data_IF_598051443803
#
_entry.id   IF_598051443803
#
_cell.length_a   1.000
_cell.length_b   1.000
_cell.length_c   1.000
_cell.angle_alpha   90.00
_cell.angle_beta   90.00
_cell.angle_gamma   90.00
#
_symmetry.space_group_name_H-M   'P 1'
#
loop_
_entity.id
_entity.type
_entity.pdbx_description
1 polymer ?
#
# COMPACT_ATOMS: atom_id res chain seq x y z
N UNK A 1 9.11 -51.95 7.02
CA UNK A 1 8.61 -50.71 7.51
C UNK A 1 9.22 -49.38 7.64
N UNK A 2 10.45 -48.55 7.73
CA UNK A 2 10.74 -47.70 7.73
C UNK A 2 11.09 -47.04 6.36
N UNK A 3 11.11 -48.10 5.51
CA UNK A 3 11.17 -47.29 4.08
C UNK A 3 9.87 -47.26 3.30
N UNK A 4 8.37 -47.82 3.89
CA UNK A 4 7.31 -47.33 3.29
C UNK A 4 6.95 -46.09 4.10
N UNK A 5 7.53 -45.36 5.03
CA UNK A 5 6.98 -44.30 5.46
C UNK A 5 7.80 -43.20 5.49
N UNK A 6 8.62 -43.12 4.35
CA UNK A 6 9.60 -42.59 3.87
C UNK A 6 9.17 -41.66 2.17
N UNK A 7 8.47 -42.60 1.67
CA UNK A 7 7.76 -42.01 0.67
C UNK A 7 6.42 -41.58 0.68
N UNK A 8 6.22 -40.81 1.89
CA UNK A 8 4.49 -40.85 1.99
C UNK A 8 4.09 -39.25 2.43
N UNK A 9 4.77 -38.48 2.51
CA UNK A 9 4.64 -37.10 3.05
C UNK A 9 5.00 -35.82 1.95
N UNK A 10 4.32 -35.96 0.75
CA UNK A 10 4.35 -34.52 -0.24
C UNK A 10 3.75 -33.71 0.32
N UNK A 11 3.36 -32.62 0.19
CA UNK A 11 2.55 -31.90 0.55
C UNK A 11 2.49 -30.59 -0.30
N UNK A 12 1.38 -29.69 -0.28
CA UNK A 12 0.95 -28.48 -1.11
C UNK A 12 0.40 -27.70 -0.28
N UNK A 13 0.79 -26.71 -0.04
CA UNK A 13 0.31 -24.95 0.51
C UNK A 13 -1.03 -24.89 -0.31
N UNK A 14 -2.04 -24.34 -0.09
CA UNK A 14 -3.37 -23.96 0.08
C UNK A 14 -3.27 -22.79 0.28
N UNK A 15 -3.15 -21.45 -0.62
CA UNK A 15 -3.28 -19.89 -0.50
C UNK A 15 -4.42 -19.84 -0.04
N UNK A 16 -4.58 -19.27 1.20
CA UNK A 16 -6.50 -18.60 1.43
C UNK A 16 -6.68 -17.48 0.48
N UNK A 17 -7.92 -17.14 0.02
CA UNK A 17 -8.09 -15.66 -0.46
C UNK A 17 -7.99 -14.65 0.21
N UNK A 18 -7.43 -13.62 0.26
CA UNK A 18 -7.09 -12.44 0.85
C UNK A 18 -8.33 -11.78 1.16
N UNK A 19 -8.74 -11.24 2.28
CA UNK A 19 -9.93 -10.46 3.06
C UNK A 19 -9.87 -9.39 2.03
N UNK A 20 -11.32 -9.02 1.75
CA UNK A 20 -11.55 -8.10 0.67
C UNK A 20 -11.54 -6.57 1.40
N UNK A 21 -11.45 -5.39 1.30
CA UNK A 21 -11.31 -4.02 1.79
C UNK A 21 -12.36 -3.41 1.13
N UNK A 22 -13.21 -2.55 2.35
CA UNK A 22 -14.63 -2.39 2.16
C UNK A 22 -14.57 -0.85 2.32
N UNK A 23 -15.41 0.37 1.26
CA UNK A 23 -15.45 1.43 2.28
C UNK A 23 -16.72 1.15 3.10
N UNK A 24 -16.89 3.04 3.74
CA UNK A 24 -17.88 2.86 4.59
C UNK A 24 -19.19 2.90 3.93
N UNK A 25 -18.90 3.23 2.67
CA UNK A 25 -20.44 3.06 1.75
C UNK A 25 -20.61 1.84 1.18
N UNK A 26 -19.95 0.73 1.70
CA UNK A 26 -20.41 -0.74 1.06
C UNK A 26 -19.54 -0.98 -0.51
N UNK A 27 -19.02 -0.25 -0.77
CA UNK A 27 -18.42 -0.66 -2.13
C UNK A 27 -16.93 -0.86 -2.17
N UNK A 28 -16.88 -2.32 -2.87
CA UNK A 28 -15.50 -2.88 -2.85
C UNK A 28 -13.97 -2.37 -3.00
N UNK A 29 -13.10 -1.85 -2.60
CA UNK A 29 -11.91 -1.54 -2.88
C UNK A 29 -10.91 -2.44 -2.75
N UNK A 30 -11.19 -3.34 -2.72
CA UNK A 30 -9.78 -4.49 -3.06
C UNK A 30 -10.61 -5.65 -2.75
N UNK A 31 -10.57 -6.92 -3.69
CA UNK A 31 -10.76 -8.09 -3.49
C UNK A 31 -9.54 -9.35 -4.11
N UNK A 32 -9.45 -10.09 -4.01
CA UNK A 32 -8.95 -11.04 -4.84
C UNK A 32 -9.76 -11.93 -5.55
N UNK A 33 -9.15 -11.77 -6.93
CA UNK A 33 -9.71 -12.55 -8.23
C UNK A 33 -9.27 -14.01 -8.70
N UNK A 34 -10.10 -15.10 -8.35
CA UNK A 34 -9.48 -16.41 -9.10
C UNK A 34 -8.89 -15.93 -10.33
N UNK A 35 -7.93 -16.30 -11.08
CA UNK A 35 -6.80 -16.64 -11.75
C UNK A 35 -6.58 -18.03 -11.98
N UNK A 36 -6.57 -17.85 -13.13
CA UNK A 36 -5.52 -19.25 -13.67
C UNK A 36 -4.63 -19.18 -14.61
N UNK A 37 -3.49 -19.72 -14.22
CA UNK A 37 -1.80 -19.48 -14.74
C UNK A 37 -1.29 -20.85 -15.02
N UNK A 38 -0.11 -20.85 -16.44
CA UNK A 38 0.31 -22.12 -17.06
C UNK A 38 1.48 -22.08 -16.43
N UNK A 39 2.00 -23.36 -15.36
CA UNK A 39 3.39 -23.31 -14.78
C UNK A 39 3.55 -24.49 -15.71
N UNK A 40 5.28 -24.64 -14.98
CA UNK A 40 5.90 -26.01 -15.25
C UNK A 40 5.81 -26.92 -13.92
N UNK A 41 5.26 -28.18 -14.64
CA UNK A 41 5.31 -29.53 -13.67
C UNK A 41 6.80 -29.76 -13.23
N UNK A 42 7.46 -29.78 -12.06
CA UNK A 42 8.07 -30.24 -11.52
C UNK A 42 8.59 -31.52 -11.51
N UNK A 43 7.16 -32.34 -11.88
CA UNK A 43 7.38 -33.79 -11.57
C UNK A 43 7.42 -34.36 -12.79
N UNK A 44 6.59 -33.65 -13.88
CA UNK A 44 6.70 -34.13 -15.75
C UNK A 44 7.27 -33.15 -15.97
N UNK A 45 8.72 -33.37 -16.02
CA UNK A 45 9.91 -32.72 -16.77
C UNK A 45 9.52 -32.60 -17.97
N UNK A 46 9.45 -31.07 -18.71
CA UNK A 46 8.95 -31.08 -20.35
C UNK A 46 10.23 -31.17 -21.11
N UNK A 47 9.79 -31.97 -21.87
CA UNK A 47 10.24 -32.51 -23.36
C UNK A 47 10.75 -31.94 -24.27
N UNK A 48 11.72 -31.24 -25.05
CA UNK A 48 12.18 -30.31 -25.89
C UNK A 48 10.75 -30.63 -26.88
N UNK A 49 10.16 -31.94 -27.65
CA UNK A 49 8.86 -31.00 -28.00
C UNK A 49 7.94 -31.09 -27.26
N UNK A 50 7.68 -30.68 -26.20
CA UNK A 50 6.37 -29.87 -25.66
C UNK A 50 6.89 -28.46 -24.92
N UNK A 51 8.27 -28.53 -25.06
CA UNK A 51 8.63 -26.96 -25.02
C UNK A 51 8.32 -26.28 -26.63
N UNK A 52 8.55 -26.69 -27.28
CA UNK A 52 8.61 -25.86 -28.63
C UNK A 52 6.60 -25.92 -29.03
N UNK A 53 6.09 -27.13 -28.74
CA UNK A 53 4.60 -27.02 -29.21
C UNK A 53 4.11 -25.99 -28.21
N UNK A 54 4.54 -25.85 -26.89
CA UNK A 54 3.86 -24.89 -26.06
C UNK A 54 4.05 -23.13 -26.42
N UNK A 55 5.58 -23.59 -27.21
CA UNK A 55 6.10 -22.14 -28.08
C UNK A 55 5.01 -21.19 -28.84
N UNK A 56 4.61 -22.61 -30.17
CA UNK A 56 4.03 -22.33 -31.09
C UNK A 56 2.54 -22.23 -30.58
N UNK A 57 2.07 -22.62 -29.22
CA UNK A 57 0.57 -22.55 -29.09
C UNK A 57 0.50 -20.99 -28.78
N UNK A 58 1.29 -20.55 -27.91
CA UNK A 58 1.28 -18.86 -27.60
C UNK A 58 2.70 -17.98 -28.20
N UNK A 59 2.65 -17.91 -29.28
CA UNK A 59 3.90 -17.71 -29.89
C UNK A 59 3.99 -16.10 -29.47
N UNK A 60 2.45 -15.17 -29.11
CA UNK A 60 2.89 -13.54 -28.86
C UNK A 60 3.42 -13.79 -27.04
N UNK A 61 2.77 -14.65 -26.91
CA UNK A 61 3.55 -15.09 -24.87
C UNK A 61 4.95 -15.49 -24.99
N UNK A 62 5.33 -16.77 -25.38
CA UNK A 62 6.05 -17.26 -25.43
C UNK A 62 7.23 -17.10 -26.09
N UNK A 63 8.49 -16.93 -26.17
CA UNK A 63 9.51 -17.19 -26.66
C UNK A 63 10.39 -18.90 -26.33
N UNK A 64 10.62 -19.01 -26.87
CA UNK A 64 11.10 -20.88 -26.87
C UNK A 64 12.67 -20.45 -25.88
N UNK A 65 13.57 -19.66 -26.44
CA UNK A 65 14.52 -19.52 -25.32
C UNK A 65 14.52 -18.97 -23.79
N UNK A 66 13.27 -18.46 -23.66
CA UNK A 66 12.96 -17.55 -22.33
C UNK A 66 12.73 -18.70 -22.13
N UNK A 67 11.89 -19.75 -22.22
CA UNK A 67 10.93 -20.85 -21.91
C UNK A 67 12.18 -22.33 -21.26
N UNK A 68 12.77 -22.61 -22.38
CA UNK A 68 14.08 -23.66 -22.05
C UNK A 68 14.81 -22.65 -20.73
N UNK A 69 14.96 -21.20 -20.42
CA UNK A 69 16.17 -20.91 -19.21
C UNK A 69 14.65 -20.92 -17.98
N UNK A 70 13.38 -21.01 -17.58
CA UNK A 70 12.63 -21.08 -16.95
C UNK A 70 12.62 -22.74 -16.78
N UNK A 71 12.25 -23.53 -17.65
CA UNK A 71 12.41 -24.85 -17.31
C UNK A 71 13.48 -25.46 -16.81
N UNK A 72 14.88 -24.78 -17.17
CA UNK A 72 16.07 -25.31 -16.30
C UNK A 72 16.14 -25.04 -15.21
N UNK A 73 16.16 -23.49 -14.30
CA UNK A 73 15.76 -23.38 -13.52
C UNK A 73 14.92 -23.60 -12.45
N UNK A 74 13.65 -24.02 -12.85
CA UNK A 74 12.27 -24.69 -12.34
C UNK A 74 12.62 -26.17 -11.55
N UNK A 75 13.61 -26.54 -12.80
CA UNK A 75 14.82 -28.19 -12.21
C UNK A 75 15.35 -28.18 -11.94
N UNK A 76 16.14 -27.00 -11.59
CA UNK A 76 17.50 -27.00 -10.92
C UNK A 76 17.22 -26.77 -9.46
N UNK A 77 16.34 -25.33 -8.97
CA UNK A 77 15.64 -25.37 -7.67
C UNK A 77 14.39 -25.85 -7.39
N UNK A 78 14.23 -26.78 -8.03
CA UNK A 78 12.96 -28.20 -7.92
C UNK A 78 11.67 -27.31 -7.48
N UNK A 79 11.30 -26.35 -7.97
CA UNK A 79 10.03 -25.22 -8.02
C UNK A 79 9.35 -25.08 -9.29
N UNK A 80 8.01 -24.59 -8.60
CA UNK A 80 7.60 -24.49 -10.33
C UNK A 80 7.27 -23.03 -10.81
N UNK A 81 7.89 -22.80 -11.76
CA UNK A 81 7.86 -21.47 -12.46
C UNK A 81 6.34 -21.19 -13.14
N UNK A 82 6.07 -20.02 -13.26
CA UNK A 82 4.93 -19.53 -13.59
C UNK A 82 5.19 -19.20 -15.09
N UNK A 83 4.68 -19.97 -16.30
CA UNK A 83 5.15 -19.28 -17.61
C UNK A 83 4.11 -18.56 -18.46
N UNK A 84 2.65 -18.32 -17.91
CA UNK A 84 1.84 -17.44 -18.42
C UNK A 84 1.20 -17.06 -17.19
N UNK A 85 1.01 -15.84 -16.55
CA UNK A 85 0.17 -15.38 -15.34
C UNK A 85 -1.39 -14.48 -16.67
N UNK A 86 -2.29 -15.51 -15.29
CA UNK A 86 -3.52 -14.69 -15.97
C UNK A 86 -3.63 -15.08 -17.38
N UNK A 87 -4.42 -16.17 -17.10
CA UNK A 87 -4.74 -17.17 -18.88
C UNK A 87 -6.30 -16.68 -19.18
N UNK A 88 -6.40 -16.12 -20.11
CA UNK A 88 -7.63 -15.72 -20.36
C UNK A 88 -8.58 -17.02 -20.81
N UNK A 89 -9.81 -16.70 -20.93
CA UNK A 89 -10.62 -18.09 -20.85
C UNK A 89 -10.36 -18.35 -22.76
N UNK A 90 -10.17 -17.96 -23.42
CA UNK A 90 -9.21 -18.24 -24.73
C UNK A 90 -8.08 -18.75 -24.78
N UNK A 91 -7.11 -18.54 -23.18
CA UNK A 91 -5.75 -19.45 -23.26
C UNK A 91 -6.07 -20.58 -22.84
N UNK A 92 -7.30 -20.29 -21.86
CA UNK A 92 -7.10 -22.08 -21.13
C UNK A 92 -8.10 -22.58 -22.27
N UNK A 93 -8.90 -22.65 -23.12
CA UNK A 93 -9.70 -23.13 -23.94
C UNK A 93 -8.61 -23.62 -25.23
N UNK A 94 -7.34 -22.72 -25.44
CA UNK A 94 -6.06 -23.06 -26.62
C UNK A 94 -5.13 -24.65 -26.09
N UNK A 95 -5.39 -24.24 -24.32
CA UNK A 95 -4.48 -25.34 -23.95
C UNK A 95 -5.21 -26.42 -23.83
N UNK A 96 -6.54 -26.72 -23.26
CA UNK A 96 -7.48 -27.67 -23.09
C UNK A 96 -7.46 -28.30 -24.82
N UNK A 97 -7.62 -27.24 -25.74
CA UNK A 97 -7.71 -28.45 -26.58
C UNK A 97 -6.74 -28.62 -27.50
N UNK A 98 -5.34 -27.87 -27.26
CA UNK A 98 -4.31 -28.11 -28.05
C UNK A 98 -3.71 -28.95 -27.65
N UNK A 99 -3.09 -28.56 -25.89
CA UNK A 99 -2.08 -29.01 -25.36
C UNK A 99 -1.98 -30.66 -24.93
N UNK A 100 -3.07 -31.55 -25.29
CA UNK A 100 -3.76 -32.70 -24.88
C UNK A 100 -2.06 -33.84 -24.79
N UNK A 101 -1.25 -33.85 -25.88
CA UNK A 101 0.14 -34.10 -25.85
C UNK A 101 1.46 -32.98 -25.45
N UNK A 102 1.34 -32.20 -24.84
CA UNK A 102 1.69 -31.33 -24.20
C UNK A 102 2.18 -31.67 -22.51
N UNK A 103 3.15 -32.57 -22.47
CA UNK A 103 3.86 -32.72 -21.11
C UNK A 103 4.93 -31.96 -20.57
N UNK A 104 4.53 -31.92 -18.78
CA UNK A 104 5.17 -31.07 -17.95
C UNK A 104 4.83 -29.53 -17.92
N UNK A 105 4.01 -29.20 -18.54
CA UNK A 105 2.97 -28.16 -17.43
C UNK A 105 1.91 -28.30 -17.59
N UNK A 106 1.15 -27.43 -16.50
CA UNK A 106 0.05 -27.78 -16.28
C UNK A 106 -0.58 -26.08 -15.45
N UNK A 107 -1.77 -26.06 -16.14
CA UNK A 107 -2.70 -25.27 -15.50
C UNK A 107 -2.86 -24.97 -13.44
N UNK A 108 -2.74 -23.93 -13.05
CA UNK A 108 -2.69 -23.48 -11.65
C UNK A 108 -3.65 -22.94 -11.34
N UNK A 109 -4.40 -22.93 -10.67
CA UNK A 109 -5.09 -22.01 -9.76
C UNK A 109 -4.44 -21.04 -8.49
N UNK A 110 -4.83 -19.75 -8.55
CA UNK A 110 -4.34 -18.58 -7.49
C UNK A 110 -5.62 -17.33 -7.52
N UNK A 111 -5.26 -16.90 -6.73
CA UNK A 111 -5.62 -15.82 -6.44
C UNK A 111 -4.80 -14.42 -6.93
N UNK A 112 -5.35 -13.58 -7.80
CA UNK A 112 -5.11 -12.25 -7.70
C UNK A 112 -5.30 -11.17 -7.38
N UNK A 113 -4.71 -10.42 -6.28
CA UNK A 113 -5.27 -8.96 -5.91
C UNK A 113 -5.95 -7.77 -6.89
N UNK A 114 -7.30 -7.89 -6.89
CA UNK A 114 -7.71 -6.70 -7.96
C UNK A 114 -7.97 -5.36 -6.89
N UNK A 115 -8.10 -4.21 -7.25
CA UNK A 115 -8.15 -2.84 -6.51
C UNK A 115 -9.39 -1.87 -7.60
N UNK A 116 -10.23 -1.84 -7.41
CA UNK A 116 -10.94 -0.08 -8.00
C UNK A 116 -10.18 0.21 -8.52
N UNK A 117 -10.31 0.69 -9.64
CA UNK A 117 -9.66 1.44 -10.44
C UNK A 117 -9.33 2.80 -10.47
N UNK A 118 -9.65 3.41 -9.34
CA UNK A 118 -10.03 4.81 -9.18
C UNK A 118 -8.75 5.63 -8.56
N UNK A 119 -7.70 6.01 -9.11
CA UNK A 119 -6.36 6.92 -8.67
C UNK A 119 -6.75 7.38 -7.14
N UNK A 120 -7.88 7.62 -6.55
CA UNK A 120 -8.10 8.32 -5.26
C UNK A 120 -7.88 7.46 -4.32
N UNK A 121 -8.00 6.05 -4.14
CA UNK A 121 -7.94 5.54 -2.86
C UNK A 121 -6.92 4.47 -2.97
N UNK A 122 -5.33 4.59 -3.95
CA UNK A 122 -3.99 4.20 -4.03
C UNK A 122 -3.13 4.44 -2.83
N UNK A 123 -3.50 5.43 -2.38
CA UNK A 123 -2.86 5.71 -0.92
C UNK A 123 -3.04 5.73 0.55
N UNK A 124 -4.79 5.15 0.20
CA UNK A 124 -4.97 4.83 1.21
C UNK A 124 -4.79 3.06 1.32
N UNK A 125 -5.02 2.68 0.12
CA UNK A 125 -4.99 1.17 0.23
C UNK A 125 -3.64 0.44 0.36
N UNK A 126 -2.85 1.67 -0.63
CA UNK A 126 -1.50 0.51 -0.92
C UNK A 126 -1.42 -0.12 -2.19
N UNK A 127 -0.42 -1.60 -2.42
CA UNK A 127 -0.67 -2.25 -3.19
C UNK A 127 0.30 -3.35 -2.81
N UNK A 128 0.13 -4.39 -3.50
CA UNK A 128 0.68 -5.91 -3.12
C UNK A 128 2.20 -5.85 -4.09
N UNK A 129 3.12 -6.64 -3.43
CA UNK A 129 3.95 -6.89 -4.65
C UNK A 129 4.89 -7.56 -3.77
N UNK A 130 6.20 -8.66 -4.59
CA UNK A 130 6.85 -9.41 -3.38
C UNK A 130 7.78 -8.90 -2.66
N UNK A 131 7.60 -10.14 -1.33
CA UNK A 131 8.52 -9.80 -0.58
C UNK A 131 10.32 -9.51 -0.87
N UNK A 132 10.27 -8.27 0.13
CA UNK A 132 12.02 -8.27 -0.02
C UNK A 132 12.71 -8.30 1.57
N UNK A 133 13.80 -8.19 1.62
CA UNK A 133 14.57 -8.02 3.33
C UNK A 133 13.79 -6.87 3.72
N UNK A 134 14.10 -6.05 3.09
CA UNK A 134 12.46 -4.70 4.13
C UNK A 134 11.24 -5.05 4.72
N UNK A 135 10.79 -5.94 3.85
CA UNK A 135 9.37 -6.46 4.77
C UNK A 135 9.67 -7.69 5.87
N UNK A 136 11.03 -8.42 5.42
CA UNK A 136 11.63 -9.52 6.10
C UNK A 136 11.23 -8.94 7.68
N UNK A 137 12.11 -7.59 7.46
CA UNK A 137 12.77 -6.69 8.97
C UNK A 137 11.44 -6.02 9.62
N UNK A 138 10.27 -5.56 8.78
CA UNK A 138 8.97 -5.23 8.75
C UNK A 138 7.92 -6.14 9.45
N UNK A 139 8.06 -7.36 9.16
CA UNK A 139 7.15 -8.68 9.16
C UNK A 139 7.62 -9.74 10.21
N UNK A 140 8.86 -9.16 10.86
CA UNK A 140 9.48 -9.78 11.79
C UNK A 140 9.19 -9.65 13.54
N UNK A 141 9.23 -10.19 14.28
CA UNK A 141 9.08 -11.49 14.21
C UNK A 141 8.35 -12.76 13.64
N UNK A 142 6.66 -11.76 13.19
CA UNK A 142 5.92 -13.29 12.64
C UNK A 142 6.20 -13.44 11.24
N UNK A 143 7.66 -13.71 10.36
CA UNK A 143 8.00 -14.37 9.37
C UNK A 143 7.91 -15.90 9.69
N UNK A 144 8.15 -16.22 11.02
CA UNK A 144 7.82 -17.99 11.18
C UNK A 144 6.59 -18.44 11.08
N UNK A 145 5.67 -17.62 11.12
CA UNK A 145 4.26 -17.56 11.32
C UNK A 145 3.98 -17.51 9.51
N UNK A 146 4.14 -16.76 8.57
CA UNK A 146 4.66 -16.44 7.26
C UNK A 146 4.97 -18.07 6.30
N UNK A 147 5.38 -18.46 6.90
CA UNK A 147 6.29 -19.63 5.81
C UNK A 147 6.69 -18.58 4.43
N UNK A 148 7.24 -17.64 4.75
CA UNK A 148 7.10 -16.18 3.42
C UNK A 148 8.34 -16.89 2.41
N UNK A 149 7.90 -17.94 1.68
CA UNK A 149 9.09 -18.47 0.49
C UNK A 149 8.99 -17.18 -0.23
N UNK A 150 10.29 -16.95 -0.79
CA UNK A 150 10.67 -15.96 -1.37
C UNK A 150 9.98 -15.02 -2.98
N UNK A 151 8.79 -15.84 -2.87
CA UNK A 151 7.55 -15.56 -4.57
C UNK A 151 6.21 -15.12 -3.34
N UNK A 152 6.47 -15.30 -2.02
CA UNK A 152 4.78 -14.67 -1.46
C UNK A 152 4.58 -12.81 -1.93
N UNK A 153 3.61 -12.38 -2.30
CA UNK A 153 3.41 -11.24 -2.32
C UNK A 153 2.89 -10.72 -0.92
N UNK A 154 3.50 -9.19 -0.80
CA UNK A 154 2.73 -9.08 0.80
C UNK A 154 1.81 -8.03 0.67
N UNK A 155 1.38 -6.46 1.38
CA UNK A 155 1.11 -5.37 1.47
C UNK A 155 2.37 -4.75 1.53
N UNK A 156 2.86 -3.80 0.58
CA UNK A 156 4.09 -2.79 0.34
C UNK A 156 3.56 -1.40 1.38
N UNK A 157 2.74 -1.24 1.12
CA UNK A 157 2.10 0.26 1.68
C UNK A 157 0.52 -0.14 2.02
N UNK A 158 0.40 1.52 2.78
CA UNK A 158 -1.44 1.66 2.98
C UNK A 158 -1.76 0.28 3.63
N UNK A 159 -2.92 0.34 3.93
CA UNK A 159 -3.83 -0.30 4.51
C UNK A 159 -3.45 -1.78 4.26
N UNK A 160 -3.16 -2.57 3.05
CA UNK A 160 -2.94 -3.79 3.00
C UNK A 160 -1.29 -3.96 3.64
N UNK A 161 -0.51 -3.12 3.68
CA UNK A 161 0.56 -3.73 4.51
C UNK A 161 0.19 -3.55 6.21
N UNK A 162 -0.31 -2.38 6.48
CA UNK A 162 -0.50 -2.29 8.14
C UNK A 162 -1.94 -3.59 8.41
N UNK A 163 -2.21 -3.72 7.98
CA UNK A 163 -4.01 -4.94 8.16
C UNK A 163 -3.28 -6.34 7.78
N UNK A 164 -1.73 -6.68 6.99
CA UNK A 164 -1.30 -8.10 6.47
C UNK A 164 -1.78 -8.99 7.41
N UNK A 165 -1.36 -8.93 8.26
CA UNK A 165 -1.90 -10.41 9.25
C UNK A 165 -3.45 -10.08 9.08
N UNK A 166 -4.18 -9.66 8.98
CA UNK A 166 -5.88 -9.99 9.24
C UNK A 166 -6.43 -9.90 7.51
N UNK A 167 -5.70 -9.65 6.79
CA UNK A 167 -5.80 -9.77 5.40
C UNK A 167 -5.80 -10.99 5.16
N UNK A 168 -4.27 -11.61 5.07
CA UNK A 168 -3.43 -12.42 4.12
C UNK A 168 -4.51 -13.71 4.67
N UNK A 169 -5.08 -13.93 5.85
CA UNK A 169 -5.90 -15.71 6.19
C UNK A 169 -4.58 -16.49 6.46
N UNK A 170 -5.18 -17.86 6.66
CA UNK A 170 -3.44 -18.99 7.23
C UNK A 170 -3.77 -19.66 6.08
N UNK A 171 -2.48 -20.21 5.92
CA UNK A 171 -2.15 -21.38 4.62
C UNK A 171 -2.52 -22.46 5.20
N UNK A 172 -3.14 -23.34 4.40
CA UNK A 172 -3.38 -24.99 4.64
C UNK A 172 -2.49 -25.73 4.19
N UNK A 173 -2.30 -26.75 4.30
CA UNK A 173 -1.60 -27.77 3.68
C UNK A 173 -2.55 -28.90 2.78
N UNK A 174 -2.19 -29.52 2.11
CA UNK A 174 -3.38 -30.52 1.81
C UNK A 174 -1.87 -31.27 1.60
N UNK A 175 -1.97 -32.78 2.16
CA UNK A 175 -1.23 -33.95 2.45
C UNK A 175 -1.70 -35.05 1.03
N UNK A 176 -0.57 -35.27 0.68
CA UNK A 176 -0.69 -36.42 -0.80
C UNK A 176 0.35 -37.88 -0.61
N UNK A 177 -0.14 -38.57 -0.69
CA UNK A 177 0.34 -39.75 -1.01
C UNK A 177 1.11 -40.18 -2.46
N UNK A 178 1.70 -40.58 -2.82
CA UNK A 178 2.61 -40.79 -4.46
C UNK A 178 2.82 -42.12 -4.38
N UNK A 179 1.71 -43.10 -5.64
CA UNK A 179 1.87 -44.36 -6.04
C UNK A 179 3.85 -44.45 -6.54
N UNK A 180 4.09 -45.56 -7.25
CA UNK A 180 5.48 -45.76 -7.50
C UNK A 180 5.43 -45.70 -9.10
N UNK A 181 4.15 -44.66 -10.12
CA UNK A 181 3.98 -44.60 -10.89
C UNK A 181 4.03 -42.95 -10.79
N UNK A 182 4.08 -42.06 -9.76
CA UNK A 182 3.93 -41.09 -9.80
C UNK A 182 2.23 -40.11 -9.36
N UNK A 183 1.18 -40.98 -9.39
CA UNK A 183 -0.27 -40.32 -9.38
C UNK A 183 -0.06 -40.05 -7.88
N UNK A 184 -0.78 -39.06 -7.67
CA UNK A 184 -1.22 -38.06 -6.53
C UNK A 184 -2.71 -38.71 -5.97
N UNK A 185 -2.41 -39.46 -4.88
CA UNK A 185 -4.01 -39.55 -4.05
C UNK A 185 -3.74 -38.43 -3.12
N UNK A 186 -4.78 -37.67 -2.92
CA UNK A 186 -5.30 -36.78 -1.43
C UNK A 186 -5.57 -38.17 -0.43
N UNK A 187 -4.52 -37.41 0.81
CA UNK A 187 -4.28 -38.59 1.94
C UNK A 187 -5.07 -37.98 2.83
N UNK A 188 -5.39 -36.39 3.21
CA UNK A 188 -5.94 -35.88 4.42
C UNK A 188 -6.28 -34.25 4.08
N UNK A 189 -7.19 -34.14 4.60
CA UNK A 189 -7.94 -32.58 4.77
C UNK A 189 -7.06 -31.72 5.43
N UNK A 190 -7.33 -30.49 4.43
CA UNK A 190 -6.65 -29.22 4.57
C UNK A 190 -6.01 -29.02 6.18
N UNK A 191 -4.70 -29.13 6.34
CA UNK A 191 -4.52 -28.65 8.04
C UNK A 191 -4.62 -27.08 8.52
N UNK A 192 -5.28 -26.40 9.35
CA UNK A 192 -5.14 -25.10 9.24
C UNK A 192 -5.66 -23.45 8.05
N UNK A 193 -6.68 -23.88 7.20
CA UNK A 193 -7.14 -23.30 6.53
C UNK A 193 -8.28 -22.12 6.83
N UNK A 194 -7.31 -20.88 6.86
CA UNK A 194 -8.56 -19.79 7.06
C UNK A 194 -8.64 -18.81 5.88
N UNK A 195 -9.46 -18.27 5.45
CA UNK A 195 -9.34 -17.26 4.47
C UNK A 195 -9.51 -16.21 5.38
N UNK A 196 -9.00 -15.01 4.55
CA UNK A 196 -8.40 -13.33 5.02
C UNK A 196 -9.77 -12.63 5.17
N UNK A 197 -9.81 -11.99 6.79
CA UNK A 197 -10.76 -11.38 6.81
C UNK A 197 -10.81 -10.05 6.11
N UNK A 198 -12.57 -9.95 6.26
CA UNK A 198 -13.07 -8.66 5.71
C UNK A 198 -13.06 -7.39 6.68
N UNK A 199 -12.63 -6.35 5.76
CA UNK A 199 -12.28 -5.63 6.35
C UNK A 199 -13.24 -4.08 6.07
N UNK A 200 -14.06 -3.60 6.50
CA UNK A 200 -14.17 -2.11 6.81
C UNK A 200 -13.86 -1.27 6.87
N UNK A 201 -13.35 -0.19 6.46
CA UNK A 201 -12.51 1.25 6.72
C UNK A 201 -13.41 2.44 6.65
N UNK A 202 -13.39 3.65 7.07
CA UNK A 202 -13.79 4.64 7.11
C UNK A 202 -14.09 5.63 6.09
N UNK A 203 -13.54 5.62 4.91
CA UNK A 203 -13.39 6.06 3.76
C UNK A 203 -14.61 6.10 2.74
N UNK A 204 -15.21 7.06 2.59
CA UNK A 204 -16.63 7.17 1.96
C UNK A 204 -16.15 7.34 0.36
N UNK A 205 -16.36 6.10 -0.43
CA UNK A 205 -15.70 6.01 -1.55
C UNK A 205 -16.47 6.99 -2.61
N UNK A 206 -17.68 7.31 -2.54
CA UNK A 206 -18.07 8.60 -3.57
C UNK A 206 -18.01 9.81 -2.99
N UNK A 207 -17.76 10.37 -2.08
CA UNK A 207 -17.03 11.68 -1.47
C UNK A 207 -15.67 11.66 -2.04
N UNK A 208 -15.04 10.33 -1.70
CA UNK A 208 -13.40 10.46 -2.07
C UNK A 208 -12.83 10.27 -3.00
N UNK A 209 -13.75 10.22 -4.40
CA UNK A 209 -13.96 10.29 -5.63
C UNK A 209 -14.07 11.51 -6.17
N UNK A 210 -14.95 11.88 -5.35
CA UNK A 210 -15.31 13.67 -5.62
C UNK A 210 -14.36 14.89 -5.75
N UNK A 211 -13.79 14.53 -4.34
CA UNK A 211 -12.60 15.34 -3.47
C UNK A 211 -11.49 14.66 -4.62
N UNK A 212 -11.17 13.91 -5.35
CA UNK A 212 -9.96 13.65 -5.96
C UNK A 212 -10.58 14.66 -7.58
N UNK A 213 -11.63 14.45 -7.91
CA UNK A 213 -12.27 14.97 -8.99
C UNK A 213 -12.26 16.96 -8.82
N UNK A 214 -12.55 17.14 -8.12
CA UNK A 214 -12.29 18.35 -7.59
C UNK A 214 -10.85 19.07 -7.58
N UNK A 215 -9.57 18.16 -6.81
CA UNK A 215 -8.54 18.62 -7.42
C UNK A 215 -7.96 19.16 -8.68
N UNK A 216 -8.68 18.74 -9.51
CA UNK A 216 -8.43 18.89 -10.93
C UNK A 216 -6.67 18.99 -11.11
N UNK A 217 -6.39 17.65 -11.00
CA UNK A 217 -4.77 17.87 -11.44
C UNK A 217 -3.61 18.85 -10.43
N UNK A 218 -4.19 19.48 -9.47
CA UNK A 218 -3.14 19.91 -8.77
C UNK A 218 -2.54 19.21 -7.49
N UNK A 219 -1.48 19.51 -7.37
CA UNK A 219 -0.57 18.82 -6.17
C UNK A 219 -1.08 19.03 -5.26
N UNK A 220 -1.61 18.08 -4.19
CA UNK A 220 -1.99 18.85 -2.54
C UNK A 220 -2.45 17.07 -2.11
N UNK A 221 -2.81 17.64 -1.00
CA UNK A 221 -3.87 16.45 -0.55
C UNK A 221 -4.96 17.20 0.43
N UNK A 222 -6.65 16.15 0.29
CA UNK A 222 -7.54 17.05 1.64
C UNK A 222 -7.48 15.58 2.40
N UNK A 223 -7.71 16.29 3.62
CA UNK A 223 -8.02 15.08 4.72
C UNK A 223 -9.22 15.40 5.24
N UNK A 224 -10.37 14.86 5.58
CA UNK A 224 -11.37 15.26 6.04
C UNK A 224 -11.54 14.04 7.63
N UNK A 225 -11.80 15.23 8.55
CA UNK A 225 -12.08 14.04 9.78
C UNK A 225 -13.46 14.60 10.23
N UNK A 226 -14.32 13.56 10.99
CA UNK A 226 -15.14 13.69 10.96
C UNK A 226 -14.94 13.63 12.80
N UNK A 227 -16.07 14.91 13.38
CA UNK A 227 -15.45 15.24 14.71
C UNK A 227 -16.21 14.52 15.41
N UNK A 228 -17.31 13.87 15.50
CA UNK A 228 -18.31 13.02 16.38
C UNK A 228 -17.40 11.75 16.95
N UNK A 229 -16.51 11.09 15.23
CA UNK A 229 -16.10 9.68 15.98
C UNK A 229 -14.29 9.68 15.97
N UNK A 230 -13.60 10.82 15.05
CA UNK A 230 -12.45 11.24 14.37
C UNK A 230 -12.14 9.89 13.09
N UNK A 231 -13.44 9.25 12.82
CA UNK A 231 -13.03 9.07 11.59
C UNK A 231 -12.39 9.52 10.37
N UNK A 232 -11.88 9.13 9.33
CA UNK A 232 -11.41 9.50 7.91
C UNK A 232 -12.16 9.38 6.99
N UNK A 233 -13.44 10.16 6.90
CA UNK A 233 -14.33 9.85 5.58
C UNK A 233 -13.52 10.03 3.91
N UNK A 234 -12.28 11.32 4.58
CA UNK A 234 -11.62 11.24 2.92
C UNK A 234 -10.24 11.35 3.47
N UNK A 235 -9.54 11.06 2.79
CA UNK A 235 -7.89 11.34 2.54
C UNK A 235 -7.04 11.09 1.19
N UNK A 236 -6.97 12.12 0.76
CA UNK A 236 -6.67 11.98 -1.16
C UNK A 236 -5.32 12.92 -1.30
N UNK A 237 -4.68 12.22 -2.06
CA UNK A 237 -3.56 12.72 -2.38
C UNK A 237 -3.41 12.77 -3.89
N UNK A 238 -3.18 14.04 -4.66
CA UNK A 238 -2.92 14.53 -5.77
C UNK A 238 -1.56 14.87 -6.38
N UNK A 239 -0.87 14.26 -7.57
CA UNK A 239 -1.66 13.11 -8.00
C UNK A 239 -1.72 12.12 -7.71
N UNK A 240 -2.25 10.81 -8.48
CA UNK A 240 -1.84 9.61 -7.75
C UNK A 240 -2.21 8.76 -8.90
N UNK A 241 -1.87 7.36 -9.05
CA UNK A 241 -2.21 6.50 -10.06
C UNK A 241 -3.13 5.53 -9.41
N UNK A 242 -3.42 4.44 -10.30
CA UNK A 242 -4.32 3.16 -9.64
C UNK A 242 -3.68 2.41 -9.10
N UNK A 243 -3.80 1.16 -8.17
CA UNK A 243 -3.05 0.64 -7.95
C UNK A 243 -2.47 -0.92 -8.55
N UNK A 244 -4.18 -1.21 -9.49
CA UNK A 244 -3.71 -2.00 -10.61
C UNK A 244 -2.20 -1.56 -11.99
N UNK A 245 -2.10 -0.48 -12.10
CA UNK A 245 -1.16 0.09 -12.79
C UNK A 245 0.03 -0.61 -12.76
N UNK A 246 0.65 -0.91 -10.96
CA UNK A 246 1.51 -1.23 -10.79
C UNK A 246 1.87 -2.79 -10.47
N UNK A 247 0.69 -3.18 -11.13
CA UNK A 247 0.81 -4.84 -11.06
C UNK A 247 1.83 -5.54 -12.34
N UNK A 248 1.56 -4.95 -13.47
CA UNK A 248 2.66 -5.56 -14.50
C UNK A 248 3.22 -4.40 -14.84
N UNK A 249 3.74 -3.79 -14.15
CA UNK A 249 4.88 -2.57 -14.39
C UNK A 249 6.48 -3.18 -14.86
N UNK A 250 7.24 -2.71 -15.60
CA UNK A 250 8.02 -3.06 -16.19
C UNK A 250 9.42 -2.22 -14.89
N UNK A 251 10.43 -2.85 -14.71
CA UNK A 251 11.65 -2.00 -13.95
C UNK A 251 11.47 -0.42 -14.54
N UNK A 252 11.56 -0.17 -15.88
CA UNK A 252 11.69 0.79 -16.61
C UNK A 252 10.62 1.86 -16.28
N UNK A 253 9.28 1.21 -16.55
CA UNK A 253 7.96 2.46 -16.01
C UNK A 253 8.27 2.73 -14.93
N UNK A 254 8.58 1.93 -13.62
CA UNK A 254 8.85 2.12 -12.22
C UNK A 254 9.72 2.75 -12.01
N UNK A 255 10.55 3.54 -12.68
CA UNK A 255 11.43 4.08 -12.29
C UNK A 255 11.55 5.51 -12.73
N UNK A 256 10.09 5.27 -14.03
CA UNK A 256 9.75 6.45 -14.57
C UNK A 256 8.95 7.33 -13.63
N UNK A 257 8.68 6.40 -12.81
CA UNK A 257 7.11 7.18 -11.97
C UNK A 257 8.04 7.52 -10.69
N UNK A 258 8.80 6.81 -10.68
CA UNK A 258 9.90 7.18 -9.16
C UNK A 258 10.61 8.90 -9.90
N UNK A 259 10.97 9.09 -10.92
CA UNK A 259 11.47 10.39 -11.65
C UNK A 259 10.50 11.29 -11.99
N UNK A 260 9.56 10.87 -11.83
CA UNK A 260 8.48 11.97 -12.21
C UNK A 260 8.16 13.05 -11.46
N UNK A 261 8.43 14.82 -12.12
CA UNK A 261 8.43 15.96 -10.63
C UNK A 261 7.09 15.84 -9.97
N UNK A 262 6.28 15.18 -10.37
CA UNK A 262 4.82 15.63 -10.31
C UNK A 262 4.60 14.49 -8.97
N UNK A 263 6.01 13.37 -8.54
CA UNK A 263 5.24 12.58 -7.74
C UNK A 263 4.38 11.91 -7.05
N UNK A 264 3.48 11.45 -7.95
CA UNK A 264 2.19 10.36 -8.29
C UNK A 264 2.37 9.30 -7.11
N UNK A 265 4.04 8.84 -6.72
CA UNK A 265 3.81 7.64 -5.50
C UNK A 265 4.04 8.40 -4.42
N UNK A 266 4.20 9.75 -4.06
CA UNK A 266 4.20 10.35 -2.61
C UNK A 266 2.87 10.33 -2.04
N UNK A 267 2.59 10.14 -1.07
CA UNK A 267 1.15 10.11 -0.36
C UNK A 267 1.69 11.48 0.64
N UNK A 268 0.79 12.46 0.03
CA UNK A 268 0.62 13.68 0.26
C UNK A 268 -0.10 13.65 1.90
N UNK A 269 -1.39 12.65 1.69
CA UNK A 269 -1.82 13.39 2.83
C UNK A 269 -1.21 12.70 4.15
N UNK A 270 -0.51 11.68 4.24
CA UNK A 270 -0.34 10.68 5.45
C UNK A 270 1.76 11.00 5.57
N UNK A 271 2.08 11.39 4.54
CA UNK A 271 3.78 11.43 4.49
C UNK A 271 4.11 13.29 4.41
N UNK A 272 3.26 13.69 3.82
CA UNK A 272 3.57 15.35 3.37
C UNK A 272 3.75 16.08 4.74
N UNK A 273 4.74 17.03 5.06
CA UNK A 273 5.54 17.63 5.78
C UNK A 273 5.04 18.95 5.66
N UNK A 274 4.00 19.59 6.02
CA UNK A 274 4.05 21.18 5.72
C UNK A 274 3.96 22.29 6.61
N UNK A 275 3.93 23.38 6.39
CA UNK A 275 4.43 24.14 7.43
C UNK A 275 2.91 24.79 7.98
N UNK A 276 2.50 24.18 9.02
CA UNK A 276 0.84 25.06 9.50
C UNK A 276 0.66 25.74 9.41
N UNK A 277 1.48 27.17 9.53
CA UNK A 277 0.90 28.82 8.91
C UNK A 277 0.08 29.00 10.07
N UNK A 278 -0.84 29.96 9.88
CA UNK A 278 -1.90 30.72 10.51
C UNK A 278 -2.20 29.58 11.55
N UNK A 279 -2.80 28.30 10.83
CA UNK A 279 -3.53 27.05 11.99
C UNK A 279 -2.67 26.86 13.45
N UNK A 280 -1.62 26.83 13.40
CA UNK A 280 -1.34 27.08 15.04
C UNK A 280 -1.21 27.72 15.87
N UNK A 281 -1.83 29.35 15.47
CA UNK A 281 -1.98 30.14 16.36
C UNK A 281 -3.07 30.00 17.21
N UNK A 282 -4.74 29.42 17.32
CA UNK A 282 -4.93 28.87 18.43
C UNK A 282 -4.12 27.50 19.37
N UNK A 283 -3.28 27.42 19.51
CA UNK A 283 -2.30 26.09 19.84
C UNK A 283 -1.30 27.24 20.59
N UNK A 284 -1.01 28.45 20.12
CA UNK A 284 0.25 29.30 20.55
C UNK A 284 -0.51 30.00 21.52
N UNK A 285 -2.26 30.08 21.55
CA UNK A 285 -3.10 31.31 22.19
C UNK A 285 -2.87 30.46 23.81
N UNK A 286 -3.49 29.10 23.70
CA UNK A 286 -3.33 28.46 24.86
C UNK A 286 -1.95 28.12 25.63
N UNK A 287 -1.08 28.02 25.00
CA UNK A 287 0.36 28.01 25.85
C UNK A 287 0.79 29.18 26.08
N UNK A 288 0.38 30.24 25.66
CA UNK A 288 0.38 31.95 26.20
C UNK A 288 -0.35 31.98 27.49
N UNK A 289 -1.60 31.57 27.11
CA UNK A 289 -2.25 32.03 28.57
C UNK A 289 -2.53 31.00 29.48
N UNK A 290 -2.07 29.85 29.32
CA UNK A 290 -1.67 28.92 30.37
C UNK A 290 -0.24 28.90 30.98
N UNK A 291 0.43 29.82 30.35
CA UNK A 291 1.66 29.76 31.31
C UNK A 291 1.78 31.21 31.07
N UNK A 292 1.21 32.32 31.06
CA UNK A 292 0.70 33.31 31.87
C UNK A 292 2.15 34.39 30.95
N UNK A 293 2.13 34.22 29.87
CA UNK A 293 2.90 35.27 28.82
C UNK A 293 2.16 35.87 28.29
N UNK A 294 0.45 36.18 28.16
CA UNK A 294 -0.37 37.00 27.56
C UNK A 294 -1.45 36.75 28.11
N UNK A 295 -2.34 37.92 28.36
CA UNK A 295 -3.73 37.79 28.60
C UNK A 295 -4.46 38.41 27.98
N UNK A 296 -6.22 38.24 27.88
CA UNK A 296 -6.98 39.08 27.12
C UNK A 296 -7.29 40.68 26.61
N UNK A 297 -6.34 41.15 27.70
CA UNK A 297 -6.45 42.66 27.98
C UNK A 297 -5.78 43.24 26.88
N UNK A 298 -4.35 42.05 27.37
CA UNK A 298 -3.24 43.29 26.70
C UNK A 298 -3.05 43.83 25.37
N UNK A 299 -2.19 44.52 24.54
CA UNK A 299 -2.07 45.08 23.35
C UNK A 299 -1.02 45.61 23.08
N UNK A 300 -0.73 44.92 21.74
CA UNK A 300 0.35 45.00 20.80
C UNK A 300 0.23 45.91 19.82
N UNK A 301 1.03 47.19 19.10
CA UNK A 301 0.76 47.90 18.33
C UNK A 301 1.40 46.81 16.97
N UNK A 302 0.56 46.55 16.35
CA UNK A 302 0.76 45.91 14.97
C UNK A 302 1.40 47.20 13.63
N UNK A 303 2.24 47.37 13.28
CA UNK A 303 2.41 48.20 12.26
C UNK A 303 2.81 47.62 10.79
N UNK A 304 2.40 46.17 10.84
CA UNK A 304 2.51 45.44 9.71
C UNK A 304 3.52 44.52 9.38
N UNK A 305 4.59 44.68 10.25
CA UNK A 305 6.14 44.05 10.16
C UNK A 305 6.73 43.81 11.51
N UNK A 306 7.00 42.72 11.63
CA UNK A 306 7.66 42.64 12.70
C UNK A 306 9.58 41.96 12.50
N UNK A 307 10.45 42.30 13.36
CA UNK A 307 12.01 42.43 13.25
C UNK A 307 12.31 41.90 14.69
N UNK A 308 13.10 40.76 14.71
CA UNK A 308 13.75 40.15 15.96
C UNK A 308 15.16 41.17 15.97
N UNK A 309 15.23 41.60 17.54
CA UNK A 309 16.58 42.72 17.79
C UNK A 309 17.68 42.24 17.15
N UNK A 310 17.87 41.14 17.26
CA UNK A 310 19.23 40.36 16.66
C UNK A 310 19.86 40.39 14.94
N UNK A 311 18.07 40.31 14.31
CA UNK A 311 18.25 40.02 12.79
C UNK A 311 17.86 41.02 12.04
N UNK A 312 18.48 41.84 10.46
CA UNK A 312 18.25 42.38 10.07
C UNK A 312 16.99 42.23 8.91
N UNK A 313 16.49 40.73 9.10
CA UNK A 313 15.24 40.50 8.18
C UNK A 313 14.02 40.96 9.04
N UNK A 314 13.16 41.47 8.24
CA UNK A 314 11.88 41.72 8.61
C UNK A 314 10.98 40.72 7.75
N UNK A 315 9.64 41.04 8.98
CA UNK A 315 8.77 39.93 8.59
C UNK A 315 7.62 40.38 8.45
N UNK A 316 6.82 40.80 7.28
CA UNK A 316 5.94 41.56 6.80
C UNK A 316 4.57 40.70 7.21
N UNK A 317 3.62 41.65 7.73
CA UNK A 317 2.46 40.88 7.51
C UNK A 317 1.87 40.71 6.75
N UNK A 318 0.57 40.13 6.36
CA UNK A 318 -0.16 40.43 4.73
C UNK A 318 -0.82 41.43 5.04
N UNK A 319 -1.22 42.47 5.75
CA UNK A 319 -1.49 43.55 5.92
C UNK A 319 -0.92 44.40 6.05
N UNK A 320 -0.89 45.28 4.57
CA UNK A 320 -0.13 46.50 4.64
C UNK A 320 -0.48 47.72 5.78
N UNK A 321 0.75 47.99 6.63
CA UNK A 321 0.18 48.88 7.84
C UNK A 321 -0.12 48.18 9.15
N UNK A 322 -0.38 46.83 8.65
CA UNK A 322 -1.10 46.31 10.22
C UNK A 322 -2.36 46.36 10.60
N UNK A 323 -2.48 46.58 12.18
CA UNK A 323 -4.25 45.86 12.25
C UNK A 323 -4.02 47.15 13.30
N UNK A 324 -3.29 48.48 13.79
CA UNK A 324 -2.92 49.05 14.92
C UNK A 324 -2.98 48.29 16.17
N UNK A 325 -3.75 48.77 17.10
CA UNK A 325 -3.54 48.41 18.37
C UNK A 325 -4.66 46.83 18.20
N UNK A 326 -3.71 46.20 18.61
CA UNK A 326 -3.91 44.56 19.05
C UNK A 326 -4.08 43.66 19.89
N UNK A 327 -5.11 43.24 20.77
CA UNK A 327 -5.36 42.47 21.78
C UNK A 327 -5.47 40.86 21.10
N UNK A 328 -5.60 39.78 21.99
CA UNK A 328 -5.28 38.46 21.76
C UNK A 328 -6.85 38.13 20.87
N UNK A 329 -7.89 38.60 20.92
CA UNK A 329 -9.00 38.71 19.90
C UNK A 329 -8.92 38.61 18.74
N UNK A 330 -8.60 40.42 18.54
CA UNK A 330 -7.92 40.46 16.62
C UNK A 330 -6.90 39.97 16.52
N UNK A 331 -5.81 39.27 16.98
CA UNK A 331 -5.21 39.07 16.54
C UNK A 331 -5.21 37.24 16.02
N UNK A 332 -6.37 36.70 16.52
CA UNK A 332 -6.63 35.54 16.43
C UNK A 332 -7.60 35.91 14.80
N UNK A 333 -8.87 36.65 14.97
CA UNK A 333 -9.56 36.60 14.24
C UNK A 333 -9.23 37.51 13.00
N UNK A 334 -7.53 38.59 13.41
CA UNK A 334 -7.34 39.20 12.22
C UNK A 334 -6.36 38.57 11.62
N UNK A 335 -5.96 37.12 11.97
CA UNK A 335 -4.30 36.46 11.95
C UNK A 335 -3.25 37.14 11.75
N UNK A 336 -2.83 38.35 12.41
CA UNK A 336 -2.00 39.59 12.68
C UNK A 336 -0.42 38.08 13.13
N UNK A 337 0.01 37.88 12.14
CA UNK A 337 1.50 37.60 12.63
C UNK A 337 2.61 38.44 13.43
N UNK A 338 2.45 40.12 13.17
CA UNK A 338 3.60 40.68 14.52
C UNK A 338 3.31 40.59 15.71
N UNK A 339 2.01 40.31 16.14
CA UNK A 339 1.43 39.57 17.23
C UNK A 339 1.85 38.30 18.38
N UNK A 340 1.38 37.50 17.16
CA UNK A 340 1.91 36.31 17.89
C UNK A 340 3.86 35.75 17.65
N UNK A 341 4.49 36.62 16.66
CA UNK A 341 5.86 36.67 16.98
C UNK A 341 6.54 37.61 18.07
N UNK A 342 5.32 38.69 18.14
CA UNK A 342 6.20 38.66 19.49
C UNK A 342 5.93 38.38 20.88
N UNK A 343 4.99 37.98 20.88
CA UNK A 343 4.76 36.84 21.91
C UNK A 343 5.46 35.64 21.78
N UNK A 344 5.93 35.02 21.16
CA UNK A 344 6.85 33.51 20.32
C UNK A 344 8.49 33.84 21.18
N UNK A 345 8.63 35.16 20.82
CA UNK A 345 9.86 36.01 22.05
C UNK A 345 9.76 35.75 23.32
N UNK A 346 8.69 35.61 23.72
CA UNK A 346 8.67 35.06 25.46
C UNK A 346 8.48 33.77 25.94
N UNK A 347 8.56 33.25 25.38
CA UNK A 347 8.33 31.57 25.27
C UNK A 347 9.35 31.42 25.93
N UNK A 348 9.58 30.11 27.00
CA UNK A 348 10.66 29.58 27.79
C UNK A 348 10.96 28.25 26.54
N UNK A 349 11.77 28.03 26.03
CA UNK A 349 11.59 27.03 24.50
C UNK A 349 11.25 25.61 24.83
N UNK A 350 12.26 25.17 26.03
CA UNK A 350 11.89 24.09 26.22
C UNK A 350 10.73 23.53 26.37
N UNK A 351 9.43 24.36 27.82
CA UNK A 351 8.49 24.48 28.00
C UNK A 351 7.68 24.31 26.79
N UNK A 352 7.74 24.94 25.99
CA UNK A 352 7.30 25.14 24.47
C UNK A 352 7.66 24.14 23.75
N UNK A 353 8.84 23.42 23.14
CA UNK A 353 8.70 21.78 22.79
C UNK A 353 8.17 20.96 23.37
N UNK A 354 8.27 21.08 24.65
CA UNK A 354 7.11 19.78 25.75
C UNK A 354 5.84 19.80 25.26
N UNK A 355 5.35 21.41 25.71
CA UNK A 355 4.07 21.30 24.71
C UNK A 355 3.68 20.69 23.51
N UNK A 356 4.46 21.38 22.92
CA UNK A 356 4.27 20.85 21.22
C UNK A 356 3.55 19.61 21.29
N UNK A 357 5.05 18.47 21.60
CA UNK A 357 5.43 17.35 21.94
C UNK A 357 3.94 16.50 22.64
N UNK A 358 3.48 17.16 23.61
CA UNK A 358 2.45 16.39 24.11
C UNK A 358 0.93 16.99 23.33
N UNK A 359 1.21 17.85 22.42
CA UNK A 359 0.02 18.00 21.87
C UNK A 359 -0.23 17.46 20.26
N UNK A 360 0.88 16.10 20.63
CA UNK A 360 0.94 15.38 19.08
C UNK A 360 1.62 15.59 17.64
N UNK A 361 1.96 17.49 18.12
CA UNK A 361 3.47 18.21 17.44
C UNK A 361 4.07 17.70 17.05
#
# INVERSE_FOLDING_TARGET
KELRERNINAFEYIYPKRGRILSKDGIVLAEDRKVFSLAIDIEQKPSEQSINKLADLYPDKIKVENLRLKVSNSIKFRRPEIIIERLTQEDLAKYLVGGSDITGFSVIEGYEREYNSHPSIFHVLGHMGYINDSDVQYFSPRINEYNAKIWSKVGKSGIERVYEKRLQGQHGKRFFQRNARGDKKVITDISSFMEGEELSISINFQVQKLAYELMNERKGAVVVIDLQDFSIPVAISTPSISANDLRDISSSQYQDLLNDPTRPLFNRAFMGLYPPASTIKPLLTIFALNNEYTNWDETIFDDGFFRFEEEERIFNAWREGGHGLTDLEKALVESSNPFFMNLSIRYEKDLFVEFLKSSSF
#
